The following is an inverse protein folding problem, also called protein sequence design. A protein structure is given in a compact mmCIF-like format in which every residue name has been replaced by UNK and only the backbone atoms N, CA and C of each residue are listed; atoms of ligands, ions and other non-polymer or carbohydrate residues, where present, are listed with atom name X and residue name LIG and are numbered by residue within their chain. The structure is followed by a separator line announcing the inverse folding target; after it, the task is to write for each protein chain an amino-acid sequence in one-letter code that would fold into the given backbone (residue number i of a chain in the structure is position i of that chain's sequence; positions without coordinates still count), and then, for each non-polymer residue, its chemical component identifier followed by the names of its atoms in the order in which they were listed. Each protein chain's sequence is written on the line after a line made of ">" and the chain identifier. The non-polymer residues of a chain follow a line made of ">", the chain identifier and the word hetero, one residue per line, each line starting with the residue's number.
data_IF_664366295954
#
_entry.id   IF_664366295954
#
_cell.length_a   1.000
_cell.length_b   1.000
_cell.length_c   1.000
_cell.angle_alpha   90.00
_cell.angle_beta   90.00
_cell.angle_gamma   90.00
#
_symmetry.space_group_name_H-M   'P 1'
#
loop_
_entity.id
_entity.type
_entity.pdbx_description
1 polymer ?
#
# COMPACT_ATOMS: atom_id res chain seq x y z
N UNK A 1 -4.09 -24.86 7.86
CA UNK A 1 -3.62 -23.87 6.60
C UNK A 1 -4.57 -22.54 6.82
N UNK A 2 -3.88 -21.37 6.47
CA UNK A 2 -4.26 -19.95 6.98
C UNK A 2 -4.47 -19.29 5.49
N UNK A 3 -5.12 -20.04 4.98
CA UNK A 3 -5.69 -19.31 3.37
C UNK A 3 -6.63 -18.33 3.77
N UNK A 4 -6.54 -17.14 3.03
CA UNK A 4 -7.34 -16.22 3.13
C UNK A 4 -8.46 -16.16 2.01
N UNK A 5 -9.67 -15.23 2.01
CA UNK A 5 -10.46 -15.24 0.60
C UNK A 5 -9.89 -14.68 -0.56
N UNK A 6 -10.07 -14.82 -1.31
CA UNK A 6 -9.04 -14.61 -2.54
C UNK A 6 -9.93 -14.87 -3.49
N UNK A 7 -10.71 -13.99 -4.82
CA UNK A 7 -11.29 -13.85 -5.20
C UNK A 7 -11.02 -12.78 -6.19
N UNK A 8 -11.30 -12.76 -8.02
CA UNK A 8 -11.01 -12.10 -9.03
C UNK A 8 -12.62 -11.24 -8.61
N UNK A 9 -12.32 -9.82 -8.93
CA UNK A 9 -12.86 -8.50 -9.34
C UNK A 9 -13.66 -8.28 -10.40
N UNK A 10 -14.36 -8.70 -11.16
CA UNK A 10 -14.58 -9.04 -12.78
C UNK A 10 -15.09 -7.59 -13.09
N UNK A 11 -15.38 -6.33 -11.96
CA UNK A 11 -16.19 -5.49 -12.31
C UNK A 11 -14.62 -4.28 -13.20
N UNK A 12 -13.47 -4.76 -12.89
CA UNK A 12 -11.69 -3.71 -12.76
C UNK A 12 -11.90 -3.91 -14.35
N UNK A 13 -12.73 -5.03 -15.10
CA UNK A 13 -12.31 -4.93 -16.97
C UNK A 13 -12.99 -3.15 -17.46
N UNK A 14 -14.05 -2.82 -16.80
CA UNK A 14 -14.92 -1.70 -17.12
C UNK A 14 -15.03 -0.42 -16.98
N UNK A 15 -13.76 -0.48 -15.91
CA UNK A 15 -13.15 0.97 -14.92
C UNK A 15 -13.29 2.16 -16.15
N UNK A 16 -14.05 3.18 -16.06
CA UNK A 16 -14.59 4.56 -16.92
C UNK A 16 -13.83 5.76 -15.84
N UNK A 17 -14.00 5.41 -14.30
CA UNK A 17 -13.95 6.33 -13.43
C UNK A 17 -12.93 5.40 -12.24
N UNK A 18 -11.61 5.90 -12.33
CA UNK A 18 -10.71 5.13 -11.48
C UNK A 18 -11.16 5.83 -9.63
N UNK A 19 -10.69 6.78 -9.64
CA UNK A 19 -10.89 6.81 -8.62
C UNK A 19 -12.61 6.83 -7.87
N UNK A 20 -14.08 7.07 -8.42
CA UNK A 20 -14.93 6.03 -7.91
C UNK A 20 -14.86 5.23 -7.43
N UNK A 21 -13.97 4.14 -8.89
CA UNK A 21 -14.37 2.88 -8.48
C UNK A 21 -13.15 2.79 -6.79
N UNK A 22 -12.02 3.10 -7.01
CA UNK A 22 -11.64 3.03 -5.85
C UNK A 22 -11.61 3.47 -4.51
N UNK A 23 -12.34 4.47 -4.53
CA UNK A 23 -13.44 5.11 -2.99
C UNK A 23 -14.50 3.38 -2.64
N UNK A 24 -15.32 3.72 -3.89
CA UNK A 24 -15.94 2.18 -4.06
C UNK A 24 -15.35 0.80 -2.81
N UNK A 25 -14.41 0.45 -3.56
CA UNK A 25 -13.72 -0.69 -2.93
C UNK A 25 -13.14 -0.14 -1.72
N UNK A 26 -12.49 0.81 -1.37
CA UNK A 26 -12.31 1.24 -0.23
C UNK A 26 -13.25 0.77 0.86
N UNK A 27 -14.52 1.75 0.66
CA UNK A 27 -15.74 1.67 1.46
C UNK A 27 -16.67 0.33 1.83
N UNK A 28 -16.49 -0.57 0.64
CA UNK A 28 -16.30 -1.86 0.93
C UNK A 28 -15.98 -2.75 1.80
N UNK A 29 -14.47 -2.60 1.83
CA UNK A 29 -13.48 -3.49 2.17
C UNK A 29 -12.74 -2.45 3.68
N UNK A 30 -13.57 -1.12 4.00
CA UNK A 30 -12.65 -0.30 4.45
C UNK A 30 -11.06 -0.63 4.75
N UNK A 31 -10.49 0.28 3.58
CA UNK A 31 -9.22 0.00 3.17
C UNK A 31 -8.64 1.72 3.53
N UNK A 32 -7.41 1.53 3.92
CA UNK A 32 -7.32 2.85 4.79
C UNK A 32 -6.22 3.65 3.51
N UNK A 33 -5.27 2.91 3.13
CA UNK A 33 -4.21 3.16 2.10
C UNK A 33 -4.19 2.56 1.27
N UNK A 34 -3.48 3.75 0.15
CA UNK A 34 -3.29 3.29 -1.42
C UNK A 34 -1.84 3.47 -1.63
N UNK A 35 -1.23 2.41 -2.47
CA UNK A 35 -0.04 2.41 -3.02
C UNK A 35 0.11 1.96 -4.30
N UNK A 36 0.38 2.83 -5.38
CA UNK A 36 0.19 3.06 -7.15
C UNK A 36 1.44 2.53 -7.45
N UNK A 37 2.06 2.25 -8.58
CA UNK A 37 3.14 2.73 -9.49
C UNK A 37 2.68 2.78 -10.89
N UNK A 38 3.24 3.58 -11.78
CA UNK A 38 2.49 4.50 -12.91
C UNK A 38 4.04 4.66 -13.47
N UNK A 39 4.00 4.71 -14.49
CA UNK A 39 5.13 4.80 -15.28
C UNK A 39 6.30 6.22 -14.74
N UNK A 40 5.40 7.01 -14.19
CA UNK A 40 5.91 8.36 -14.12
C UNK A 40 6.20 8.25 -12.28
N UNK A 41 6.09 7.21 -11.53
CA UNK A 41 6.44 7.41 -10.32
C UNK A 41 5.38 6.46 -9.23
N UNK A 42 5.74 6.44 -8.21
CA UNK A 42 5.15 5.51 -6.79
C UNK A 42 4.10 6.91 -6.30
N UNK A 43 3.09 6.01 -6.08
CA UNK A 43 1.85 6.96 -6.18
C UNK A 43 1.27 6.49 -4.66
N UNK A 44 1.22 7.46 -3.69
CA UNK A 44 0.44 7.60 -2.30
C UNK A 44 -0.74 7.98 -1.84
N UNK A 45 -2.32 7.12 -1.53
CA UNK A 45 -2.96 7.87 -1.06
C UNK A 45 -3.46 7.44 0.36
N UNK A 46 -4.69 8.05 0.80
CA UNK A 46 -4.79 7.72 1.75
C UNK A 46 -6.80 8.04 1.67
N UNK A 47 -7.78 7.05 1.83
CA UNK A 47 -9.16 7.61 2.07
C UNK A 47 -9.41 7.76 3.20
N UNK A 48 -10.13 9.11 3.48
CA UNK A 48 -10.42 9.48 4.44
C UNK A 48 -12.00 9.91 4.62
N UNK A 49 -12.49 10.00 6.04
CA UNK A 49 -14.23 10.17 6.41
C UNK A 49 -14.71 9.33 6.04
N UNK A 50 -16.20 9.70 5.99
CA UNK A 50 -17.13 8.62 5.82
C UNK A 50 -17.25 7.78 4.86
N UNK A 51 -16.77 8.89 3.57
CA UNK A 51 -17.46 8.43 2.05
C UNK A 51 -16.03 7.93 1.42
N UNK A 52 -14.65 7.92 2.31
CA UNK A 52 -14.01 7.13 1.39
C UNK A 52 -13.01 8.20 0.89
N UNK A 53 -13.06 9.27 0.72
CA UNK A 53 -12.69 10.29 -0.38
C UNK A 53 -11.11 9.98 -0.43
N UNK A 54 -10.61 9.96 -1.81
CA UNK A 54 -9.05 9.57 -1.52
C UNK A 54 -8.30 10.99 -2.06
N UNK A 55 -7.62 10.94 -1.48
CA UNK A 55 -6.20 11.85 -1.71
C UNK A 55 -5.10 11.24 -1.66
N UNK A 56 -4.39 11.94 -3.08
CA UNK A 56 -3.15 10.90 -3.61
C UNK A 56 -1.73 12.00 -3.37
N UNK A 57 -0.95 11.86 -3.12
CA UNK A 57 0.48 12.70 -2.93
C UNK A 57 0.82 13.49 -4.11
N UNK A 58 0.59 13.13 -4.82
CA UNK A 58 0.45 14.18 -6.65
C UNK A 58 -0.73 14.94 -6.90
N UNK A 59 -2.02 15.39 -5.47
CA UNK A 59 -2.93 16.32 -5.30
C UNK A 59 -2.28 18.18 -5.55
N UNK A 60 -3.08 18.56 -6.28
CA UNK A 60 -2.47 20.16 -6.23
C UNK A 60 -2.74 20.44 -4.94
N UNK A 61 -3.23 20.32 -3.77
CA UNK A 61 -2.97 20.72 -2.22
C UNK A 61 -1.74 19.84 -1.50
N UNK A 62 -1.61 18.66 -2.26
CA UNK A 62 -0.44 17.89 -1.45
C UNK A 62 0.89 18.10 -2.04
N UNK A 63 1.51 17.28 -3.03
CA UNK A 63 2.90 17.94 -3.95
C UNK A 63 2.85 17.32 -5.17
N UNK A 64 2.77 18.57 -5.95
CA UNK A 64 1.79 18.63 -7.44
C UNK A 64 3.19 18.32 -8.33
N UNK A 65 4.68 18.12 -7.54
CA UNK A 65 5.71 17.58 -8.30
C UNK A 65 5.71 16.31 -8.33
N UNK A 66 4.78 15.44 -7.72
CA UNK A 66 4.71 13.91 -7.57
C UNK A 66 3.87 14.14 -8.65
N UNK A 67 4.12 12.05 -9.40
CA UNK A 67 3.30 11.53 -10.14
C UNK A 67 1.31 11.77 -9.68
N UNK A 68 1.19 11.93 -10.58
CA UNK A 68 -0.90 12.01 -10.71
C UNK A 68 -1.33 10.47 -11.17
N UNK A 69 -2.33 9.89 -10.08
CA UNK A 69 -3.07 8.90 -10.17
C UNK A 69 -3.97 9.29 -11.20
N UNK A 70 -3.63 8.26 -12.37
CA UNK A 70 -4.03 8.41 -13.71
C UNK A 70 -4.20 7.15 -14.39
N UNK A 71 -5.91 6.79 -15.04
CA UNK A 71 -5.38 4.89 -15.33
C UNK A 71 -4.55 4.86 -16.51
N UNK A 72 -4.27 5.98 -17.38
CA UNK A 72 -3.16 6.05 -18.89
C UNK A 72 -1.68 5.66 -18.58
N UNK A 73 -1.40 6.05 -17.10
CA UNK A 73 0.22 6.31 -16.86
C UNK A 73 0.23 4.43 -15.67
N UNK A 74 -0.95 4.27 -15.50
CA UNK A 74 -0.91 3.17 -14.26
C UNK A 74 -0.63 1.95 -14.72
N UNK A 75 0.40 1.29 -13.54
CA UNK A 75 0.76 -0.40 -14.06
C UNK A 75 0.32 -0.96 -12.78
N UNK A 76 -0.24 -0.70 -12.01
CA UNK A 76 -0.58 -1.55 -10.43
C UNK A 76 -1.08 -0.64 -9.90
N UNK A 77 -2.30 -0.97 -8.64
CA UNK A 77 -2.44 -0.45 -7.50
C UNK A 77 -3.18 -1.21 -6.73
N UNK A 78 -2.54 -0.75 -5.58
CA UNK A 78 -2.62 -1.74 -4.27
C UNK A 78 -3.76 -0.41 -2.99
N UNK A 79 -4.78 -0.96 -2.59
CA UNK A 79 -5.78 -0.43 -1.64
C UNK A 79 -5.84 -1.21 -0.50
N UNK A 80 -5.63 -1.24 0.87
CA UNK A 80 -5.09 -1.76 1.69
C UNK A 80 -5.03 -1.39 3.11
N UNK A 81 -6.04 -2.24 4.32
CA UNK A 81 -6.08 -2.01 4.82
C UNK A 81 -5.82 -2.99 6.30
N UNK A 82 -6.09 -3.09 7.89
CA UNK A 82 -6.19 -4.17 8.35
C UNK A 82 -6.63 -5.64 7.95
N UNK A 83 -7.46 -5.26 7.28
CA UNK A 83 -7.92 -6.95 7.05
C UNK A 83 -8.23 -7.45 5.56
N UNK A 84 -7.91 -6.77 4.61
CA UNK A 84 -8.05 -6.95 3.10
C UNK A 84 -7.21 -6.50 2.28
N UNK A 85 -6.96 -6.51 1.71
CA UNK A 85 -6.35 -5.82 0.50
C UNK A 85 -7.38 -6.22 -1.40
N UNK A 86 -7.12 -5.26 -1.62
CA UNK A 86 -7.75 -4.93 -3.53
C UNK A 86 -6.29 -4.52 -4.79
N UNK A 87 -5.94 -5.28 -5.31
CA UNK A 87 -5.08 -4.96 -6.20
C UNK A 87 -5.66 -4.92 -7.42
N UNK A 88 -4.93 -4.18 -8.14
CA UNK A 88 -5.86 -3.73 -9.58
C UNK A 88 -4.48 -3.40 -10.34
N UNK A 89 -4.36 -4.58 -11.33
CA UNK A 89 -2.89 -4.86 -12.42
C UNK A 89 -3.17 -4.15 -13.53
N UNK A 90 -2.67 -4.17 -14.53
CA UNK A 90 -2.76 -3.80 -16.04
C UNK A 90 -2.33 -5.32 -16.72
N UNK A 91 -2.99 -5.57 -17.38
CA UNK A 91 -2.72 -6.70 -18.54
C UNK A 91 -2.74 -6.19 -19.90
N UNK A 92 -2.08 -6.29 -20.53
CA UNK A 92 -1.62 -5.61 -22.02
C UNK A 92 -1.75 -4.18 -22.10
N UNK A 93 -2.22 -3.55 -23.24
CA UNK A 93 -2.59 -1.97 -23.41
C UNK A 93 -3.58 -1.64 -22.77
N UNK A 94 -4.79 -2.14 -22.80
CA UNK A 94 -5.93 -1.40 -21.84
C UNK A 94 -7.05 -2.26 -21.25
N UNK A 95 -6.07 -3.77 -20.69
CA UNK A 95 -7.00 -4.20 -19.94
C UNK A 95 -6.28 -4.55 -18.40
N UNK A 96 -7.53 -4.56 -17.32
CA UNK A 96 -7.36 -4.67 -16.25
C UNK A 96 -7.50 -6.23 -15.44
N UNK A 97 -7.15 -6.31 -14.57
CA UNK A 97 -7.46 -7.29 -13.30
C UNK A 97 -7.37 -6.43 -12.51
N UNK A 98 -8.20 -7.31 -11.57
CA UNK A 98 -8.15 -7.11 -9.91
C UNK A 98 -8.14 -8.23 -9.17
N UNK A 99 -7.79 -8.40 -7.61
CA UNK A 99 -8.09 -9.59 -7.08
C UNK A 99 -8.43 -8.59 -5.32
N UNK A 100 -9.46 -9.24 -5.02
CA UNK A 100 -9.54 -9.46 -3.59
C UNK A 100 -8.62 -9.87 -2.88
N UNK A 101 -7.95 -9.45 -1.88
CA UNK A 101 -7.36 -10.82 -0.39
C UNK A 101 -8.07 -9.96 0.96
N UNK A 102 -9.01 -11.35 1.45
CA UNK A 102 -9.21 -10.96 2.90
C UNK A 102 -9.38 -11.82 3.67
N UNK A 103 -8.95 -12.20 5.05
CA UNK A 103 -8.45 -12.14 6.33
C UNK A 103 -9.50 -12.87 6.30
N UNK A 104 -9.46 -14.56 6.39
CA UNK A 104 -10.87 -15.17 7.52
C UNK A 104 -10.30 -15.26 8.74
N UNK A 105 -11.99 -14.65 9.06
CA UNK A 105 -12.04 -14.16 10.81
C UNK A 105 -11.65 -15.28 11.82
N UNK A 106 -11.22 -16.48 11.01
CA UNK A 106 -11.17 -17.58 11.82
C UNK A 106 -10.14 -18.15 12.66
N UNK A 107 -10.46 -18.05 14.31
CA UNK A 107 -9.82 -18.15 15.34
C UNK A 107 -9.32 -19.52 15.32
N UNK A 108 -9.45 -20.60 14.78
CA UNK A 108 -8.92 -21.68 14.56
C UNK A 108 -7.70 -22.34 13.48
N UNK A 109 -7.43 -21.27 12.74
CA UNK A 109 -6.31 -21.00 11.86
C UNK A 109 -4.85 -20.30 12.32
N UNK A 110 -3.86 -20.95 11.89
CA UNK A 110 -2.22 -20.75 12.41
C UNK A 110 -3.01 -19.14 11.95
N UNK A 111 -1.82 -18.21 13.14
CA UNK A 111 -1.88 -16.91 12.93
C UNK A 111 -1.14 -16.48 11.56
N UNK A 112 -1.06 -15.30 10.53
CA UNK A 112 -0.66 -14.56 9.67
C UNK A 112 0.80 -14.62 9.89
N UNK A 113 1.71 -14.73 9.22
CA UNK A 113 3.28 -13.81 9.81
C UNK A 113 3.29 -12.76 9.14
N UNK A 114 3.52 -11.53 10.14
CA UNK A 114 3.43 -10.32 9.42
C UNK A 114 4.51 -9.84 9.70
N UNK A 115 5.17 -9.41 8.44
CA UNK A 115 6.63 -8.59 8.31
C UNK A 115 6.53 -7.05 8.10
N UNK A 116 7.14 -6.58 8.39
CA UNK A 116 7.73 -4.68 8.59
C UNK A 116 8.95 -4.56 7.54
N UNK A 117 8.79 -4.35 6.14
CA UNK A 117 9.44 -3.95 4.96
C UNK A 117 10.03 -2.55 5.50
N UNK A 118 11.06 -2.13 5.36
CA UNK A 118 11.86 -0.69 5.36
C UNK A 118 11.21 -0.02 4.11
N UNK A 119 10.96 0.95 4.05
CA UNK A 119 10.49 2.20 2.61
C UNK A 119 11.79 2.73 2.66
N UNK A 120 11.84 3.40 1.28
CA UNK A 120 12.79 4.76 1.40
C UNK A 120 12.36 6.24 2.10
N UNK A 121 13.63 6.79 2.67
CA UNK A 121 13.12 8.16 3.15
C UNK A 121 14.24 7.94 4.56
N UNK A 122 15.33 8.68 4.19
CA UNK A 122 16.04 9.14 5.13
C UNK A 122 15.94 10.77 6.26
N UNK A 123 15.27 11.47 5.61
CA UNK A 123 14.80 12.31 5.83
C UNK A 123 13.56 13.11 5.50
N UNK A 124 12.85 13.95 6.00
CA UNK A 124 12.03 15.23 5.76
C UNK A 124 11.98 15.87 5.10
N UNK A 125 11.42 16.23 4.01
CA UNK A 125 11.75 17.61 3.56
C UNK A 125 10.54 18.53 3.32
N UNK A 126 9.38 17.92 3.67
CA UNK A 126 8.13 19.05 3.80
C UNK A 126 6.87 18.26 4.45
N UNK A 127 5.78 18.46 5.17
CA UNK A 127 4.58 17.63 5.65
C UNK A 127 2.98 18.80 4.94
N UNK A 128 2.37 18.42 4.18
CA UNK A 128 1.09 18.55 3.25
C UNK A 128 -0.32 17.74 3.38
N UNK A 129 -0.84 18.62 4.14
CA UNK A 129 -2.17 18.07 3.87
C UNK A 129 -2.14 16.14 4.12
N UNK A 130 -1.85 15.69 5.80
CA UNK A 130 -1.82 14.71 5.99
C UNK A 130 -0.64 13.36 5.41
N UNK A 131 0.14 14.22 4.47
CA UNK A 131 1.43 13.49 3.63
C UNK A 131 2.82 14.17 4.56
N UNK A 132 3.58 13.32 4.46
CA UNK A 132 5.27 13.97 4.73
C UNK A 132 5.76 13.56 2.80
N UNK A 133 6.42 14.60 2.19
CA UNK A 133 7.74 14.67 1.47
C UNK A 133 8.96 14.07 2.05
N UNK A 134 9.44 13.02 1.66
CA UNK A 134 10.70 12.07 2.70
C UNK A 134 11.11 12.02 0.98
N UNK A 135 12.83 12.43 1.34
CA UNK A 135 13.63 12.10 0.44
C UNK A 135 14.51 11.30 1.24
N UNK A 136 15.88 9.99 0.06
CA UNK A 136 16.64 8.68 0.92
C UNK A 136 18.30 9.36 0.05
N UNK A 137 18.59 9.84 1.08
CA UNK A 137 20.32 9.97 0.90
C UNK A 137 20.63 10.80 0.13
N UNK A 138 21.67 10.75 -0.48
CA UNK A 138 22.33 11.70 -1.18
C UNK A 138 21.77 12.07 -2.94
N UNK A 139 21.08 10.85 -3.01
CA UNK A 139 20.55 10.51 -4.48
C UNK A 139 19.19 11.21 -5.41
N UNK A 140 18.50 11.70 -3.52
CA UNK A 140 17.37 12.78 -3.37
C UNK A 140 15.83 12.09 -4.28
N UNK A 141 15.83 10.92 -3.87
CA UNK A 141 14.86 10.08 -4.73
C UNK A 141 13.41 10.22 -3.89
N UNK A 142 12.33 10.76 -4.09
CA UNK A 142 11.03 11.57 -3.41
C UNK A 142 9.89 10.89 -3.61
N UNK A 143 9.32 10.63 -2.51
CA UNK A 143 8.15 10.27 -2.45
C UNK A 143 6.89 10.88 -1.34
N UNK A 144 6.03 10.99 -1.41
CA UNK A 144 4.78 11.37 -0.25
C UNK A 144 3.96 10.69 0.10
N UNK A 145 4.48 10.27 1.44
CA UNK A 145 4.21 9.38 2.28
C UNK A 145 2.39 9.59 3.21
N UNK A 146 1.42 8.99 3.52
CA UNK A 146 0.57 9.52 4.10
C UNK A 146 0.32 9.05 5.10
N UNK A 147 1.49 9.43 6.14
CA UNK A 147 2.14 9.55 7.23
C UNK A 147 2.19 10.66 8.29
N UNK A 148 2.03 10.95 9.28
CA UNK A 148 2.81 12.67 9.69
C UNK A 148 3.60 12.61 10.91
N UNK A 149 4.51 13.64 11.39
CA UNK A 149 5.36 13.84 12.42
C UNK A 149 6.16 12.14 12.51
N UNK A 150 6.55 12.13 11.66
CA UNK A 150 8.09 10.94 11.50
C UNK A 150 9.34 11.15 12.01
N UNK A 151 9.55 10.81 12.94
CA UNK A 151 10.53 11.10 13.42
C UNK A 151 11.91 10.32 12.52
N UNK A 152 12.99 11.52 11.71
CA UNK A 152 14.17 11.00 11.46
C UNK A 152 14.99 11.35 12.50
N UNK A 153 16.36 10.50 12.01
CA UNK A 153 17.55 10.66 12.54
C UNK A 153 18.15 12.27 12.56
N UNK A 154 18.11 12.68 13.46
CA UNK A 154 19.52 14.24 13.25
C UNK A 154 20.90 14.05 12.90
N UNK A 155 21.36 12.61 13.01
CA UNK A 155 22.73 12.84 13.16
C UNK A 155 22.37 12.03 11.31
N UNK A 156 23.30 12.49 10.72
CA UNK A 156 23.54 12.26 9.16
C UNK A 156 24.48 11.45 8.62
N UNK A 157 25.12 10.48 9.52
CA UNK A 157 26.10 9.31 9.23
C UNK A 157 25.24 8.45 9.48
N UNK A 158 23.91 8.25 10.41
CA UNK A 158 22.71 7.11 10.71
C UNK A 158 21.80 7.63 9.43
N UNK A 159 22.00 6.47 8.58
CA UNK A 159 20.79 6.52 7.26
C UNK A 159 19.48 5.57 8.14
N UNK A 160 18.87 5.79 9.11
CA UNK A 160 18.03 5.55 9.77
C UNK A 160 16.41 5.91 8.64
N UNK A 161 16.14 4.80 8.46
CA UNK A 161 14.59 4.52 7.95
C UNK A 161 14.15 4.41 8.66
N UNK A 162 12.46 5.23 9.05
CA UNK A 162 11.71 5.13 10.12
C UNK A 162 10.35 4.21 9.44
N UNK A 163 10.28 4.40 8.20
CA UNK A 163 8.93 4.14 7.59
C UNK A 163 8.99 2.51 7.25
N UNK A 164 8.18 2.19 7.49
CA UNK A 164 7.69 0.78 7.49
C UNK A 164 6.43 -0.03 7.12
N UNK A 165 6.40 -0.76 5.87
CA UNK A 165 5.27 -1.29 5.01
C UNK A 165 4.81 -2.23 5.72
N UNK A 166 4.12 -2.62 6.21
CA UNK A 166 3.55 -3.96 6.71
C UNK A 166 3.21 -5.06 6.05
N UNK A 167 3.55 -5.89 5.64
CA UNK A 167 3.24 -7.40 4.38
C UNK A 167 2.27 -8.40 5.56
N UNK A 168 1.33 -9.17 4.96
CA UNK A 168 1.40 -10.33 5.61
C UNK A 168 1.41 -11.24 5.08
N UNK A 169 2.11 -12.60 5.34
CA UNK A 169 2.06 -13.77 4.78
C UNK A 169 1.34 -14.90 4.92
N UNK A 170 0.59 -15.33 4.03
CA UNK A 170 -0.40 -16.79 3.96
C UNK A 170 0.52 -18.08 3.69
N UNK A 171 0.64 -18.79 5.07
CA UNK A 171 1.85 -19.84 4.43
C UNK A 171 1.02 -21.61 4.16
N UNK A 172 1.44 -21.91 3.13
CA UNK A 172 1.39 -23.13 2.68
C UNK A 172 2.28 -24.42 3.01
N UNK A 173 1.40 -25.73 2.96
CA UNK A 173 2.52 -26.82 3.25
C UNK A 173 2.18 -27.87 2.67
N UNK A 174 3.33 -28.44 1.51
CA UNK A 174 3.02 -29.52 0.89
C UNK A 174 2.89 -30.63 1.50
N UNK A 175 2.62 -31.68 1.04
CA UNK A 175 2.61 -32.75 1.12
C UNK A 175 3.58 -33.86 2.06
N UNK A 176 4.80 -33.08 1.86
CA UNK A 176 5.91 -33.39 2.29
C UNK A 176 6.81 -32.69 3.90
N UNK A 177 5.78 -31.72 3.76
CA UNK A 177 5.67 -30.69 5.06
C UNK A 177 6.34 -29.39 4.75
N UNK A 178 7.17 -29.09 3.86
CA UNK A 178 7.65 -28.05 3.27
C UNK A 178 6.94 -26.78 3.68
N UNK A 179 6.79 -25.97 4.48
CA UNK A 179 6.18 -24.28 4.27
C UNK A 179 7.16 -23.39 3.30
N UNK A 180 5.83 -22.75 2.66
CA UNK A 180 6.20 -21.94 1.67
C UNK A 180 5.32 -20.76 1.92
N UNK A 181 5.51 -19.83 1.64
CA UNK A 181 4.64 -18.04 1.22
C UNK A 181 4.24 -18.27 -0.32
N UNK A 182 2.68 -18.27 0.28
CA UNK A 182 2.12 -18.89 -1.42
C UNK A 182 1.07 -17.65 -1.53
N UNK A 183 1.19 -16.74 -0.33
CA UNK A 183 0.84 -15.13 -0.78
C UNK A 183 0.71 -14.18 0.16
N UNK A 184 0.82 -13.05 -0.22
CA UNK A 184 1.18 -12.13 0.53
C UNK A 184 0.24 -10.78 0.32
N UNK A 185 -0.21 -10.33 0.98
CA UNK A 185 -0.50 -8.94 0.88
C UNK A 185 -0.52 -7.48 2.03
N UNK A 186 -0.68 -6.71 1.16
CA UNK A 186 -0.27 -5.10 2.58
C UNK A 186 -1.42 -4.92 3.39
N UNK A 187 -1.36 -4.38 4.13
CA UNK A 187 -1.72 -4.44 5.99
C UNK A 187 -1.89 -2.89 6.44
N UNK A 188 -0.36 -2.15 6.10
CA UNK A 188 -0.54 -1.08 7.19
C UNK A 188 0.88 -0.34 6.85
N UNK A 189 0.59 1.00 6.95
CA UNK A 189 1.90 1.75 6.69
C UNK A 189 2.23 2.48 8.25
N UNK A 190 3.16 2.31 8.73
CA UNK A 190 3.73 2.97 10.05
C UNK A 190 5.06 3.28 10.07
N UNK A 191 5.42 3.79 11.15
CA UNK A 191 6.90 4.49 11.70
C UNK A 191 6.81 3.46 12.89
N UNK A 192 6.26 2.40 13.44
CA UNK A 192 6.93 1.95 14.65
C UNK A 192 8.00 0.81 14.26
N UNK A 193 8.62 0.56 14.61
CA UNK A 193 9.55 -0.69 14.90
C UNK A 193 9.29 -2.09 15.11
N UNK A 194 9.10 -2.93 15.20
CA UNK A 194 8.68 -4.09 15.68
C UNK A 194 9.72 -4.36 16.93
N UNK A 195 9.18 -4.78 17.71
CA UNK A 195 9.40 -5.09 19.36
C UNK A 195 9.30 -6.50 19.10
N UNK A 196 10.77 -6.93 19.14
CA UNK A 196 11.50 -7.94 19.10
C UNK A 196 10.97 -8.76 20.43
N UNK A 197 10.06 -9.18 20.94
CA UNK A 197 9.75 -9.96 21.93
C UNK A 197 10.59 -11.21 21.99
#
# INVERSE_FOLDING_TARGET
>A
MNKPHCEPIEDAQSISDLFKWLQEKAGQYELKYLLAHAEDGVIWGDFRGKNFQLITSGDDDVFPQLAKLRLCTLQQCRIFGQNAEVMLWKIGQDNWKARLIKDDNNPKRLEPLDESQILWGTQKEEEKNGFTLVSDGSQGLKHGVPLMNISFSQDKNKLHRPIRLKVRHYIDYDDSGVARIYLSRLVDLTTKEEEND
#
